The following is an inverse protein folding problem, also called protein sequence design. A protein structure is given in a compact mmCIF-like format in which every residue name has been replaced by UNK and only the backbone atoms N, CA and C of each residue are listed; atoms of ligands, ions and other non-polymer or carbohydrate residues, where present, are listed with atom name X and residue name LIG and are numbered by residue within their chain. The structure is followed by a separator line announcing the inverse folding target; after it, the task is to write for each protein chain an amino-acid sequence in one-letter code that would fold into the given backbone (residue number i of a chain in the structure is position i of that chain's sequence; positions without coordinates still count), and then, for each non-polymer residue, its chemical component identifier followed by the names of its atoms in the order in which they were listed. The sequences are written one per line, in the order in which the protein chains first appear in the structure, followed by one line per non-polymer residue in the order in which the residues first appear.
data_IF_754309625271
#
_entry.id   IF_754309625271
#
_cell.length_a   1.000
_cell.length_b   1.000
_cell.length_c   1.000
_cell.angle_alpha   90.00
_cell.angle_beta   90.00
_cell.angle_gamma   90.00
#
_symmetry.space_group_name_H-M   'P 1'
#
loop_
_entity.id
_entity.type
_entity.pdbx_description
1 polymer ?
#
# COMPACT_ATOMS: atom_id res chain seq x y z
N UNK A 1 4.19 -47.59 46.58
CA UNK A 1 3.13 -47.36 45.78
C UNK A 1 2.74 -46.03 45.55
N UNK A 2 3.33 -45.64 44.12
CA UNK A 2 3.16 -45.42 42.98
C UNK A 2 1.57 -44.55 42.99
N UNK A 3 1.75 -43.23 41.98
CA UNK A 3 1.27 -42.54 40.92
C UNK A 3 1.13 -41.17 41.11
N UNK A 4 0.96 -40.47 39.86
CA UNK A 4 1.28 -39.00 39.58
C UNK A 4 0.38 -38.52 38.65
N UNK A 5 0.17 -37.36 39.23
CA UNK A 5 -0.93 -36.47 38.35
C UNK A 5 -0.94 -35.23 38.75
N UNK A 6 -0.47 -34.10 37.94
CA UNK A 6 -0.56 -33.31 37.06
C UNK A 6 -1.87 -32.82 36.31
N UNK A 7 -2.45 -31.74 36.61
CA UNK A 7 -3.68 -30.48 35.55
C UNK A 7 -3.32 -29.31 36.55
N UNK A 8 -3.34 -28.34 35.95
CA UNK A 8 -2.90 -27.86 34.38
C UNK A 8 -3.38 -26.33 34.79
N UNK A 9 -1.97 -25.74 34.53
CA UNK A 9 -2.45 -24.27 34.57
C UNK A 9 -3.33 -23.93 33.13
N UNK A 10 -4.14 -23.14 32.93
CA UNK A 10 -4.62 -22.80 31.81
C UNK A 10 -4.12 -21.72 31.66
N UNK A 11 -2.88 -21.10 31.03
CA UNK A 11 -2.73 -19.78 30.84
C UNK A 11 -3.25 -19.56 29.24
N UNK A 12 -4.05 -18.86 29.51
CA UNK A 12 -5.44 -18.33 28.43
C UNK A 12 -4.59 -16.92 28.16
N UNK A 13 -3.57 -17.11 26.89
CA UNK A 13 -2.67 -16.24 26.73
C UNK A 13 -3.38 -16.27 24.66
N UNK A 14 -5.07 -14.89 25.31
CA UNK A 14 -5.59 -14.71 24.44
C UNK A 14 -4.44 -13.86 23.00
N UNK A 15 -4.78 -14.24 22.24
CA UNK A 15 -3.24 -13.50 21.32
C UNK A 15 -3.91 -12.05 21.11
N UNK A 16 -3.29 -11.31 21.00
CA UNK A 16 -3.46 -9.97 20.24
C UNK A 16 -3.33 -10.22 18.97
N UNK A 17 -3.98 -10.48 17.79
CA UNK A 17 -3.92 -10.07 16.62
C UNK A 17 -3.57 -8.38 16.95
N UNK A 18 -1.95 -8.30 16.40
CA UNK A 18 -1.63 -6.73 16.15
C UNK A 18 -2.14 -6.29 15.11
N UNK A 19 -3.18 -5.43 15.14
CA UNK A 19 -3.36 -4.85 14.13
C UNK A 19 -2.43 -4.55 13.70
N UNK A 20 -1.41 -3.79 12.54
CA UNK A 20 -0.74 -3.77 12.67
C UNK A 20 -1.66 -2.02 11.26
N UNK A 21 -1.75 -0.92 12.32
CA UNK A 21 -1.99 0.09 11.33
C UNK A 21 -0.81 1.07 10.37
N UNK A 22 -1.64 0.26 9.47
CA UNK A 22 -0.57 1.17 8.03
C UNK A 22 -0.76 2.78 8.33
N UNK A 23 0.41 3.50 8.60
CA UNK A 23 0.61 4.93 8.18
C UNK A 23 0.09 5.25 6.96
N UNK A 24 -0.43 6.22 6.41
CA UNK A 24 -0.54 6.73 5.29
C UNK A 24 0.46 7.20 4.68
N UNK A 25 0.80 6.65 3.23
CA UNK A 25 1.97 7.33 2.73
C UNK A 25 2.42 8.12 2.96
N UNK A 26 3.19 9.32 3.09
CA UNK A 26 3.16 10.48 3.41
C UNK A 26 3.67 10.62 2.08
N UNK A 27 3.35 12.10 1.22
CA UNK A 27 3.30 12.49 0.32
C UNK A 27 5.37 12.87 0.13
N UNK A 28 5.95 12.68 -0.95
CA UNK A 28 7.18 12.85 -1.28
C UNK A 28 7.70 14.19 -2.54
N UNK A 29 8.43 15.08 -1.72
CA UNK A 29 8.74 16.34 -2.81
C UNK A 29 10.10 15.55 -2.77
N UNK A 30 10.52 16.19 -4.31
CA UNK A 30 11.57 16.01 -4.89
C UNK A 30 11.28 17.45 -6.21
N UNK A 31 12.30 18.31 -5.77
CA UNK A 31 12.49 19.85 -6.34
C UNK A 31 11.20 20.61 -6.21
N UNK A 32 10.24 20.80 -7.58
CA UNK A 32 9.13 21.59 -7.14
C UNK A 32 8.30 20.30 -7.48
N UNK A 33 8.76 18.79 -8.30
CA UNK A 33 6.93 18.21 -7.23
C UNK A 33 7.09 17.72 -6.49
N UNK A 34 5.73 17.13 -6.33
CA UNK A 34 5.40 16.02 -4.67
C UNK A 34 4.85 14.85 -5.58
N UNK A 35 4.72 13.87 -5.18
CA UNK A 35 4.43 12.40 -5.29
C UNK A 35 3.35 12.39 -4.23
N UNK A 36 2.04 12.09 -4.15
CA UNK A 36 0.99 11.36 -3.30
C UNK A 36 0.48 9.72 -3.46
N UNK A 37 0.27 8.99 -2.88
CA UNK A 37 0.08 7.86 -2.95
C UNK A 37 -1.22 7.46 -2.10
N UNK A 38 -2.25 7.30 -2.97
CA UNK A 38 -3.47 7.13 -2.01
C UNK A 38 -3.68 5.27 -1.80
N UNK A 39 -3.98 5.11 -0.92
CA UNK A 39 -4.43 3.80 -0.68
C UNK A 39 -5.83 3.77 -0.64
N UNK A 40 -6.81 2.52 -1.21
CA UNK A 40 -7.78 2.45 -1.31
C UNK A 40 -8.54 2.71 0.09
N UNK A 41 -9.41 2.93 0.36
CA UNK A 41 -10.32 2.72 1.81
C UNK A 41 -10.26 1.72 2.63
N UNK A 42 -10.80 0.47 1.72
CA UNK A 42 -11.21 -0.62 2.07
C UNK A 42 -9.72 -1.55 2.45
N UNK A 43 -8.58 -1.01 1.88
CA UNK A 43 -7.21 -1.74 1.88
C UNK A 43 -7.16 -2.02 1.52
N UNK A 44 -5.62 -3.25 1.10
CA UNK A 44 -4.97 -3.88 -0.15
C UNK A 44 -5.41 -5.54 0.60
N UNK A 45 -6.32 -6.65 -0.09
CA UNK A 45 -6.72 -7.66 -0.09
C UNK A 45 -5.85 -8.57 -1.01
N UNK A 46 -5.06 -9.74 -0.41
CA UNK A 46 -4.61 -10.81 -0.57
C UNK A 46 -5.56 -11.59 -1.87
N UNK A 47 -5.51 -12.04 -3.05
CA UNK A 47 -6.08 -12.59 -4.28
C UNK A 47 -6.76 -11.82 -4.97
N UNK A 48 -7.39 -10.49 -4.93
CA UNK A 48 -7.71 -9.61 -5.08
C UNK A 48 -7.11 -8.52 -6.09
N UNK A 49 -7.64 -8.10 -7.58
CA UNK A 49 -7.15 -6.98 -8.44
C UNK A 49 -7.16 -5.82 -7.27
N UNK A 50 -6.26 -4.90 -7.05
CA UNK A 50 -6.68 -3.63 -6.90
C UNK A 50 -6.30 -2.58 -7.12
N UNK A 51 -6.86 -1.83 -7.26
CA UNK A 51 -6.25 -0.19 -8.25
C UNK A 51 -5.94 0.79 -7.18
N UNK A 52 -4.54 1.24 -7.26
CA UNK A 52 -3.80 1.74 -5.72
C UNK A 52 -3.47 3.20 -7.04
N UNK A 53 -4.07 4.68 -6.59
CA UNK A 53 -4.02 5.53 -7.10
C UNK A 53 -2.56 6.07 -6.79
N UNK A 54 -1.93 7.23 -7.93
CA UNK A 54 -0.56 8.05 -6.80
C UNK A 54 -1.01 9.86 -7.62
N UNK A 55 -0.50 10.44 -7.29
CA UNK A 55 -0.70 11.78 -8.53
C UNK A 55 1.15 12.03 -8.35
N UNK A 56 1.25 12.97 -9.68
CA UNK A 56 2.05 14.03 -9.46
C UNK A 56 1.98 15.21 -10.23
N UNK A 57 2.36 15.91 -8.74
CA UNK A 57 2.61 17.42 -9.00
C UNK A 57 3.14 18.41 -8.65
N UNK A 58 3.17 20.26 -9.68
CA UNK A 58 3.99 20.86 -9.59
C UNK A 58 3.23 21.47 -8.15
N UNK A 59 4.18 21.73 -7.32
CA UNK A 59 3.56 22.35 -5.95
C UNK A 59 3.99 23.55 -6.66
N UNK A 60 4.22 24.27 -7.10
CA UNK A 60 4.58 25.82 -8.10
C UNK A 60 3.31 26.35 -8.13
N UNK A 61 2.74 25.20 -8.84
CA UNK A 61 0.74 25.83 -9.51
C UNK A 61 0.00 25.05 -8.89
N UNK A 62 -1.05 25.62 -8.65
CA UNK A 62 -2.70 25.22 -8.13
C UNK A 62 -3.72 25.35 -9.21
N UNK A 63 -4.49 24.71 -8.88
CA UNK A 63 -5.96 24.54 -9.67
C UNK A 63 -7.10 25.72 -9.20
N UNK A 64 -8.19 25.77 -9.89
CA UNK A 64 -9.34 26.73 -9.54
C UNK A 64 -9.86 26.29 -7.99
N UNK A 65 -10.09 24.84 -7.70
CA UNK A 65 -10.02 24.20 -6.43
C UNK A 65 -9.10 24.35 -5.05
N UNK A 66 -7.67 24.95 -5.25
CA UNK A 66 -6.72 24.99 -4.56
C UNK A 66 -6.13 23.74 -4.17
N UNK A 67 -6.63 22.77 -5.08
CA UNK A 67 -5.26 21.58 -4.91
C UNK A 67 -4.26 21.54 -5.95
N UNK A 68 -2.84 21.15 -6.21
CA UNK A 68 -1.97 21.38 -6.60
C UNK A 68 -2.45 20.86 -7.58
N UNK A 69 -1.68 21.63 -9.18
CA UNK A 69 -1.62 21.22 -10.54
C UNK A 69 -0.57 19.94 -10.62
N UNK A 70 -1.88 18.64 -11.68
CA UNK A 70 -1.48 17.70 -11.69
C UNK A 70 -0.21 17.65 -13.17
N UNK A 71 1.33 16.73 -13.18
CA UNK A 71 1.88 16.78 -14.25
C UNK A 71 1.24 16.34 -15.41
N UNK A 72 0.70 16.84 -16.53
CA UNK A 72 0.30 16.11 -17.41
C UNK A 72 1.58 15.19 -17.86
N UNK A 73 1.24 14.01 -18.73
CA UNK A 73 1.85 13.07 -19.48
C UNK A 73 2.78 12.46 -18.97
N UNK A 74 2.54 12.08 -17.47
CA UNK A 74 3.93 11.37 -16.66
C UNK A 74 4.42 9.87 -17.23
N UNK A 75 5.59 9.78 -17.63
CA UNK A 75 5.67 8.45 -18.00
C UNK A 75 5.91 7.81 -16.91
N UNK A 76 5.47 7.23 -16.17
CA UNK A 76 5.76 6.37 -15.13
C UNK A 76 5.81 4.53 -15.20
N UNK A 77 6.98 3.89 -14.54
CA UNK A 77 7.32 2.69 -13.41
C UNK A 77 7.61 2.69 -12.45
N UNK A 78 6.97 0.93 -11.90
CA UNK A 78 6.76 0.62 -10.53
C UNK A 78 7.32 -0.83 -10.59
N UNK A 79 7.72 -0.52 -9.63
CA UNK A 79 8.72 -1.90 -8.88
C UNK A 79 7.38 -1.81 -7.46
N UNK A 80 7.00 -2.85 -7.24
CA UNK A 80 6.67 -3.83 -5.74
C UNK A 80 7.09 -4.62 -5.21
N UNK A 81 7.24 -4.32 -4.24
CA UNK A 81 8.37 -5.29 -3.19
C UNK A 81 7.82 -5.57 -1.89
N UNK A 82 8.02 -6.68 -1.23
CA UNK A 82 7.23 -6.96 0.30
C UNK A 82 7.75 -7.56 0.92
N UNK A 83 8.84 -6.51 1.50
CA UNK A 83 10.22 -7.52 1.91
C UNK A 83 9.75 -8.31 3.48
N UNK A 84 8.48 -8.30 4.00
CA UNK A 84 8.25 -9.30 5.44
C UNK A 84 7.85 -10.08 4.28
N UNK A 85 7.18 -10.63 3.58
CA UNK A 85 7.15 -11.69 3.33
C UNK A 85 8.29 -12.47 1.76
N UNK A 86 9.31 -13.46 2.82
CA UNK A 86 10.57 -13.97 2.21
C UNK A 86 10.09 -14.67 1.26
N UNK A 87 10.98 -14.29 -0.48
CA UNK A 87 10.21 -15.35 -1.23
C UNK A 87 9.23 -14.95 -2.20
N UNK A 88 8.47 -13.38 -1.92
CA UNK A 88 7.52 -13.05 -2.97
C UNK A 88 8.60 -11.91 -4.11
N UNK A 89 8.60 -12.50 -5.53
CA UNK A 89 8.86 -11.89 -6.28
C UNK A 89 8.52 -10.47 -6.33
N UNK A 90 9.38 -9.36 -6.91
CA UNK A 90 9.32 -8.12 -7.14
C UNK A 90 8.12 -7.70 -8.42
N UNK A 91 7.23 -7.37 -7.99
CA UNK A 91 6.31 -7.19 -9.01
C UNK A 91 6.29 -5.83 -10.11
N UNK A 92 5.58 -5.96 -11.04
CA UNK A 92 6.07 -5.01 -12.08
C UNK A 92 4.45 -4.80 -12.46
N UNK A 93 3.56 -3.91 -11.97
CA UNK A 93 2.20 -3.94 -12.01
C UNK A 93 2.16 -2.97 -13.01
N UNK A 94 0.71 -3.37 -14.03
CA UNK A 94 0.29 -1.98 -15.11
C UNK A 94 -0.42 -0.99 -14.52
N UNK A 95 0.15 -0.13 -15.37
CA UNK A 95 0.21 1.10 -14.71
C UNK A 95 -0.59 2.23 -16.10
N UNK A 96 -1.73 3.25 -15.63
CA UNK A 96 -2.78 3.51 -16.41
C UNK A 96 -2.99 5.05 -16.24
N UNK A 97 -3.52 5.59 -17.17
CA UNK A 97 -3.60 7.12 -16.83
C UNK A 97 -5.45 7.10 -16.15
N UNK A 98 -5.28 8.05 -15.14
CA UNK A 98 -6.17 8.29 -14.96
C UNK A 98 -7.28 9.35 -15.85
N UNK A 99 -8.70 10.05 -15.54
CA UNK A 99 -9.12 10.68 -15.69
C UNK A 99 -9.07 12.29 -15.13
N UNK A 100 -7.81 12.26 -14.27
CA UNK A 100 -7.02 13.65 -13.88
C UNK A 100 -5.61 14.18 -14.47
N UNK A 101 -5.53 14.76 -14.57
CA UNK A 101 -3.58 14.94 -15.21
C UNK A 101 -2.89 14.79 -13.81
N UNK A 102 -1.49 14.49 -14.02
CA UNK A 102 -0.73 13.41 -13.14
C UNK A 102 -1.29 12.46 -12.07
N UNK A 103 -2.59 11.98 -11.84
CA UNK A 103 -2.76 10.97 -11.91
C UNK A 103 -2.94 9.62 -12.18
N UNK A 104 -2.19 8.58 -12.27
CA UNK A 104 -2.31 7.07 -12.31
C UNK A 104 -2.73 5.99 -11.51
N UNK A 105 -3.45 5.89 -12.09
CA UNK A 105 -3.76 3.67 -11.37
C UNK A 105 -2.48 2.99 -11.35
N UNK A 106 -2.32 2.08 -10.60
CA UNK A 106 -1.33 0.87 -10.26
C UNK A 106 -2.08 -0.06 -10.29
N UNK A 107 -2.23 -1.28 -11.08
CA UNK A 107 -3.26 -2.25 -11.19
C UNK A 107 -2.10 -3.35 -9.76
N UNK A 108 -2.59 -3.87 -8.78
CA UNK A 108 -1.61 -4.65 -8.30
C UNK A 108 -2.64 -5.63 -8.13
N UNK A 109 -1.88 -7.23 -7.69
CA UNK A 109 -2.55 -8.26 -7.15
C UNK A 109 -1.71 -8.70 -6.48
N UNK A 110 -1.65 -9.03 -5.19
CA UNK A 110 -1.18 -9.94 -4.09
C UNK A 110 -1.18 -11.47 -4.31
N UNK A 111 -0.77 -12.43 -4.82
CA UNK A 111 -0.95 -13.59 -4.47
C UNK A 111 -1.25 -14.30 -3.34
N UNK A 112 -2.14 -14.67 -3.01
CA UNK A 112 -1.62 -15.75 -1.08
C UNK A 112 -0.54 -16.51 -1.56
N UNK A 113 0.36 -16.29 -0.41
CA UNK A 113 1.21 -17.37 -0.06
C UNK A 113 0.79 -18.79 0.11
N UNK A 114 1.49 -19.87 -0.45
CA UNK A 114 1.43 -21.36 -0.35
C UNK A 114 1.38 -21.56 0.82
#
# INVERSE_FOLDING_TARGET
MKQISHSLAALAFCGLCAVASAEDPKPVKVGKYVVELWMPDDGLFSGESVDVEFGVFDSTKTVADGGLAGVPDVAAQAVVTMPDMEGMPAQRPKIHREGRAGVQGLELYFPHGI
#
